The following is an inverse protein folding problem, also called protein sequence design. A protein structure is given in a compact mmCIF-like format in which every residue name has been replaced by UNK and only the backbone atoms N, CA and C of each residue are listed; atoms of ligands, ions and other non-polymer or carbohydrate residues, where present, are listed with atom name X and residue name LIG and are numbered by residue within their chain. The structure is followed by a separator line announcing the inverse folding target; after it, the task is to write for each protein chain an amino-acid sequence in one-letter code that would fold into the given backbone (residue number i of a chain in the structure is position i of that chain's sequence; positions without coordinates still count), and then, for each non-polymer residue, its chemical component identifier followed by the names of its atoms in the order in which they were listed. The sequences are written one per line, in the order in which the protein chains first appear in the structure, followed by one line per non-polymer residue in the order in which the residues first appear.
data_IF_161784781038
#
_entry.id   IF_161784781038
#
_cell.length_a   1.000
_cell.length_b   1.000
_cell.length_c   1.000
_cell.angle_alpha   90.00
_cell.angle_beta   90.00
_cell.angle_gamma   90.00
#
_symmetry.space_group_name_H-M   'P 1'
#
loop_
_entity.id
_entity.type
_entity.pdbx_description
1 polymer ?
#
# COMPACT_ATOMS: atom_id res chain seq x y z
N UNK A 1 5.96 -3.34 -3.98
CA UNK A 1 4.60 -3.65 -4.56
C UNK A 1 4.56 -4.53 -5.81
N UNK A 2 3.96 -5.46 -6.21
CA UNK A 2 4.08 -5.96 -7.44
C UNK A 2 3.66 -4.88 -8.51
N UNK A 3 4.55 -4.86 -9.36
CA UNK A 3 3.99 -3.80 -10.41
C UNK A 3 4.21 -4.48 -11.35
N UNK A 4 2.20 -4.33 -12.23
CA UNK A 4 1.35 -4.99 -12.78
C UNK A 4 1.05 -4.64 -13.92
N UNK A 5 1.66 -2.99 -13.84
CA UNK A 5 1.60 -2.10 -15.24
C UNK A 5 2.88 -2.81 -16.26
N UNK A 6 4.10 -3.55 -15.57
CA UNK A 6 5.19 -4.39 -16.48
C UNK A 6 4.29 -5.17 -17.64
N UNK A 7 3.36 -5.78 -17.23
CA UNK A 7 2.97 -7.53 -17.37
C UNK A 7 2.96 -7.10 -19.07
N UNK A 8 2.16 -6.72 -19.58
CA UNK A 8 2.29 -6.13 -21.43
C UNK A 8 3.72 -5.78 -21.68
N UNK A 9 4.45 -5.23 -21.04
CA UNK A 9 5.87 -4.86 -21.61
C UNK A 9 6.98 -5.85 -21.88
N UNK A 10 7.13 -6.73 -23.07
CA UNK A 10 8.41 -7.27 -22.47
C UNK A 10 9.70 -7.65 -22.36
N UNK A 11 10.26 -6.66 -22.43
CA UNK A 11 11.44 -5.76 -22.07
C UNK A 11 11.24 -5.51 -20.73
N UNK A 12 10.41 -4.85 -19.92
CA UNK A 12 10.49 -4.94 -18.64
C UNK A 12 10.59 -6.22 -17.90
N UNK A 13 9.77 -7.06 -18.47
CA UNK A 13 9.81 -8.22 -18.14
C UNK A 13 10.80 -9.13 -18.36
N UNK A 14 11.67 -8.74 -19.16
CA UNK A 14 12.84 -9.20 -19.51
C UNK A 14 14.07 -8.86 -18.45
N UNK A 15 14.31 -7.41 -18.34
CA UNK A 15 14.97 -6.98 -17.55
C UNK A 15 14.39 -7.02 -16.10
N UNK A 16 13.50 -7.60 -15.65
CA UNK A 16 13.24 -7.68 -13.83
C UNK A 16 13.57 -9.50 -14.25
N UNK A 17 13.18 -10.50 -14.84
CA UNK A 17 14.21 -11.63 -15.03
C UNK A 17 15.52 -11.67 -14.68
N UNK A 18 16.27 -10.70 -15.83
CA UNK A 18 18.09 -11.10 -15.62
C UNK A 18 17.94 -10.18 -14.45
N UNK A 19 17.59 -9.61 -13.87
CA UNK A 19 17.92 -9.18 -12.24
C UNK A 19 17.26 -9.56 -11.45
N UNK A 20 16.90 -10.69 -11.15
CA UNK A 20 16.57 -11.10 -10.16
C UNK A 20 14.92 -10.67 -9.47
N UNK A 21 14.41 -9.84 -10.15
CA UNK A 21 13.36 -8.93 -9.50
C UNK A 21 12.07 -9.32 -10.39
N UNK A 22 11.63 -10.71 -10.48
CA UNK A 22 10.19 -11.24 -10.89
C UNK A 22 10.03 -12.22 -9.71
N UNK A 23 10.35 -12.58 -8.68
CA UNK A 23 9.96 -13.17 -7.87
C UNK A 23 9.04 -12.78 -6.38
N UNK A 24 7.68 -12.65 -6.73
CA UNK A 24 7.29 -11.85 -6.29
C UNK A 24 6.91 -12.23 -4.28
N UNK A 25 6.83 -13.60 -4.14
CA UNK A 25 7.72 -14.23 -2.89
C UNK A 25 8.31 -13.42 -1.89
N UNK A 26 9.78 -13.29 -2.68
CA UNK A 26 10.25 -12.21 -1.76
C UNK A 26 9.66 -10.87 -2.02
N UNK A 27 9.28 -10.17 -2.79
CA UNK A 27 8.83 -8.56 -2.76
C UNK A 27 7.95 -8.64 -1.86
N UNK A 28 7.02 -9.86 -1.50
CA UNK A 28 5.89 -9.84 0.03
C UNK A 28 6.70 -10.02 1.24
N UNK A 29 7.74 -11.10 1.21
CA UNK A 29 8.79 -11.50 2.11
C UNK A 29 9.24 -9.57 2.32
N UNK A 30 10.03 -9.59 1.95
CA UNK A 30 10.47 -7.72 1.74
C UNK A 30 9.68 -6.86 2.14
N UNK A 31 8.73 -6.63 2.11
CA UNK A 31 8.11 -5.92 2.43
C UNK A 31 6.97 -6.46 3.98
N UNK A 32 7.05 -7.66 4.48
CA UNK A 32 6.45 -7.73 5.57
C UNK A 32 7.79 -7.20 6.46
N UNK A 33 9.10 -7.97 6.46
CA UNK A 33 10.08 -6.97 7.00
C UNK A 33 10.42 -6.00 7.27
N UNK A 34 10.30 -4.80 6.31
CA UNK A 34 10.24 -4.06 5.92
C UNK A 34 9.03 -2.77 7.25
N UNK A 35 8.11 -4.02 7.29
CA UNK A 35 7.11 -2.96 8.25
C UNK A 35 7.53 -3.44 9.51
N UNK A 36 7.82 -5.13 9.55
CA UNK A 36 8.11 -5.46 11.45
C UNK A 36 9.65 -5.04 11.59
N UNK A 37 10.33 -4.03 10.90
CA UNK A 37 12.14 -3.45 11.41
C UNK A 37 11.98 -2.49 11.37
N UNK A 38 10.48 -1.78 10.79
CA UNK A 38 10.40 -0.22 11.02
C UNK A 38 9.12 0.02 12.11
N UNK A 39 8.72 -1.26 12.95
CA UNK A 39 7.74 -1.29 14.21
C UNK A 39 8.17 -1.26 15.06
N UNK A 40 8.39 -0.17 16.13
CA UNK A 40 9.06 -0.46 17.41
C UNK A 40 7.95 -1.57 18.08
N UNK A 41 9.04 -1.91 19.07
CA UNK A 41 8.66 -2.86 20.23
C UNK A 41 7.52 -2.60 21.12
N UNK A 42 7.09 -1.23 21.32
CA UNK A 42 6.08 -0.61 21.76
C UNK A 42 5.15 -0.14 21.18
N UNK A 43 5.01 -0.36 19.77
CA UNK A 43 4.15 0.29 19.01
C UNK A 43 3.77 -0.88 18.00
N UNK A 44 2.43 -0.28 17.39
CA UNK A 44 2.03 -0.86 16.25
C UNK A 44 1.69 -0.20 14.76
N UNK A 45 2.15 -1.03 13.43
CA UNK A 45 2.02 -0.68 12.18
C UNK A 45 0.79 -0.97 11.78
N UNK A 46 -0.15 -0.16 11.67
CA UNK A 46 -1.45 -0.01 10.73
C UNK A 46 -1.38 0.34 8.85
N UNK A 47 -1.38 -0.94 8.49
CA UNK A 47 -1.34 -1.34 6.97
C UNK A 47 -2.64 -0.96 6.59
N UNK A 48 -2.96 0.36 5.95
CA UNK A 48 -3.92 1.13 5.08
C UNK A 48 -4.35 -0.15 3.62
N UNK A 49 -5.00 0.05 3.20
CA UNK A 49 -6.06 -1.35 2.33
C UNK A 49 -5.49 0.08 1.02
N UNK A 50 -4.64 -0.22 -0.17
CA UNK A 50 -4.81 0.68 -1.52
C UNK A 50 -4.56 -0.44 -2.34
N UNK A 51 -4.62 0.89 -3.43
CA UNK A 51 -5.10 0.59 -4.59
C UNK A 51 -3.55 -0.50 -5.25
N UNK A 52 -2.59 -0.12 -4.76
CA UNK A 52 -1.53 -1.36 -5.09
C UNK A 52 -1.85 -3.05 -4.08
N UNK A 53 -2.67 -3.34 -3.38
CA UNK A 53 -3.06 -4.23 -2.79
C UNK A 53 -4.45 -5.05 -4.17
N UNK A 54 -4.64 -4.34 -4.74
CA UNK A 54 -5.24 -4.70 -5.75
C UNK A 54 -4.49 -5.53 -7.52
N UNK A 55 -3.22 -4.74 -7.20
CA UNK A 55 -2.08 -5.48 -8.10
C UNK A 55 -2.06 -7.01 -7.41
N UNK A 56 -2.07 -7.55 -6.72
CA UNK A 56 -2.07 -8.91 -6.29
C UNK A 56 -2.42 -9.76 -6.49
N UNK A 57 -4.69 -8.98 -6.16
CA UNK A 57 -5.59 -9.58 -6.83
C UNK A 57 -5.32 -9.68 -8.01
N UNK A 58 -5.43 -8.90 -9.30
CA UNK A 58 -5.24 -8.72 -10.04
C UNK A 58 -4.18 -9.99 -10.84
N UNK A 59 -2.98 -9.88 -10.34
CA UNK A 59 -2.28 -10.90 -11.06
C UNK A 59 -2.29 -12.62 -10.31
N UNK A 60 -3.49 -12.87 -9.31
CA UNK A 60 -4.22 -13.95 -9.24
C UNK A 60 -5.05 -14.34 -9.86
N UNK A 61 -6.12 -13.18 -10.11
CA UNK A 61 -6.85 -13.71 -11.60
C UNK A 61 -6.38 -13.84 -13.20
N UNK A 62 -5.26 -13.22 -12.93
CA UNK A 62 -5.01 -12.76 -14.52
C UNK A 62 -3.85 -14.09 -14.88
N UNK A 63 -3.15 -14.53 -13.63
CA UNK A 63 -1.87 -15.21 -13.93
C UNK A 63 -2.30 -17.17 -14.51
N UNK A 64 -1.26 -17.13 -15.50
CA UNK A 64 -1.28 -18.56 -15.43
C UNK A 64 0.20 -19.63 -15.27
N UNK A 65 0.10 -19.89 -14.03
CA UNK A 65 1.42 -20.06 -13.04
C UNK A 65 2.13 -21.41 -13.95
N UNK A 66 1.74 -21.46 -15.46
CA UNK A 66 2.17 -22.25 -16.11
C UNK A 66 3.49 -21.48 -16.88
N UNK A 67 3.14 -20.39 -17.22
CA UNK A 67 3.78 -19.61 -17.58
C UNK A 67 4.93 -18.44 -17.17
N UNK A 68 4.48 -18.55 -15.65
CA UNK A 68 5.34 -18.01 -14.60
C UNK A 68 5.84 -19.26 -13.41
N UNK A 69 6.76 -20.37 -13.41
CA UNK A 69 6.90 -20.94 -12.77
C UNK A 69 7.59 -20.45 -11.78
N UNK A 70 8.26 -19.95 -11.19
CA UNK A 70 9.01 -19.48 -11.05
C UNK A 70 7.87 -18.42 -9.42
N UNK A 71 6.93 -18.60 -9.84
CA UNK A 71 6.02 -17.86 -9.23
C UNK A 71 5.07 -18.64 -9.03
N UNK A 72 4.67 -20.17 -9.14
CA UNK A 72 3.82 -20.98 -9.45
C UNK A 72 3.50 -21.83 -7.63
N UNK A 73 4.27 -21.65 -6.85
CA UNK A 73 4.21 -22.25 -5.63
C UNK A 73 3.15 -20.99 -4.58
N UNK A 74 3.52 -19.79 -4.50
CA UNK A 74 3.02 -18.57 -4.29
C UNK A 74 1.67 -18.25 -4.59
N UNK A 75 1.71 -18.76 -6.24
CA UNK A 75 0.09 -18.49 -6.66
C UNK A 75 -1.30 -19.68 -6.20
N UNK A 76 -0.82 -21.17 -6.15
CA UNK A 76 -1.25 -21.76 -5.45
C UNK A 76 -1.87 -21.95 -3.96
N UNK A 77 -0.59 -21.35 -2.96
CA UNK A 77 -0.52 -20.92 -1.49
C UNK A 77 -1.67 -19.42 -1.47
N UNK A 78 -1.31 -18.74 -2.48
CA UNK A 78 -2.45 -17.63 -2.41
C UNK A 78 -4.12 -18.05 -2.71
N UNK A 79 -4.21 -18.62 -3.37
CA UNK A 79 -5.88 -19.09 -4.25
C UNK A 79 -6.27 -20.21 -3.27
N UNK A 80 -5.03 -20.82 -2.15
CA UNK A 80 -5.85 -21.82 -1.62
C UNK A 80 -6.17 -21.11 -0.07
N UNK A 81 -5.29 -19.86 0.64
CA UNK A 81 -5.66 -19.16 1.61
C UNK A 81 -6.83 -17.93 0.96
N UNK A 82 -7.20 -17.56 -0.42
CA UNK A 82 -8.09 -16.71 -1.05
C UNK A 82 -9.24 -17.57 -0.80
N UNK A 83 -9.54 -18.29 -0.80
CA UNK A 83 -10.47 -19.52 -1.90
C UNK A 83 -11.33 -20.05 0.28
N UNK A 84 -10.39 -21.09 0.96
CA UNK A 84 -10.77 -21.20 2.05
C UNK A 84 -11.44 -19.98 2.96
N UNK A 85 -10.82 -18.76 2.91
CA UNK A 85 -11.75 -17.54 2.98
C UNK A 85 -12.57 -17.19 2.84
N UNK A 86 -13.30 -17.32 1.97
CA UNK A 86 -14.73 -17.20 0.57
C UNK A 86 -15.36 -17.76 1.11
N UNK A 87 -15.08 -19.71 1.19
CA UNK A 87 -16.66 -20.64 1.48
C UNK A 87 -16.90 -20.00 3.29
N UNK A 88 -16.26 -19.35 3.83
CA UNK A 88 -16.68 -18.79 4.79
C UNK A 88 -18.28 -17.77 4.72
N UNK A 89 -18.64 -17.34 3.69
CA UNK A 89 -20.07 -17.27 3.89
C UNK A 89 -19.70 -15.99 3.82
N UNK A 90 -19.30 -15.05 3.31
CA UNK A 90 -18.83 -13.58 2.56
C UNK A 90 -19.27 -13.15 1.11
N UNK A 91 -20.75 -13.55 1.20
CA UNK A 91 -21.52 -12.96 -0.15
C UNK A 91 -21.65 -11.53 0.31
N UNK A 92 -21.04 -10.50 -0.52
CA UNK A 92 -21.14 -9.35 -0.44
C UNK A 92 -20.39 -8.24 0.43
N UNK A 93 -19.63 -9.36 0.89
CA UNK A 93 -18.07 -8.07 1.15
C UNK A 93 -16.93 -7.92 0.72
N UNK A 94 -16.08 -7.25 1.02
CA UNK A 94 -14.78 -7.13 0.60
C UNK A 94 -14.05 -8.73 0.44
N UNK A 95 -13.33 -8.94 -0.61
CA UNK A 95 -12.65 -9.52 -0.64
C UNK A 95 -11.64 -9.71 0.10
N UNK A 96 -10.77 -10.73 0.90
CA UNK A 96 -9.89 -10.58 2.11
C UNK A 96 -8.62 -10.14 0.94
N UNK A 97 -7.22 -9.53 1.74
CA UNK A 97 -6.47 -9.00 1.17
C UNK A 97 -5.60 -10.13 1.31
N UNK A 98 -5.05 -10.84 -0.14
CA UNK A 98 -4.15 -12.12 -0.40
C UNK A 98 -2.62 -11.01 0.65
N UNK A 99 -2.55 -10.24 0.46
CA UNK A 99 -1.37 -9.75 1.13
C UNK A 99 -1.11 -10.15 2.98
N UNK A 100 -2.44 -9.77 3.26
CA UNK A 100 -2.17 -10.20 4.51
C UNK A 100 -2.56 -11.36 4.66
N UNK A 101 -3.61 -12.07 4.25
CA UNK A 101 -3.43 -13.67 4.58
C UNK A 101 -2.30 -14.28 4.22
N UNK A 102 -1.50 -13.93 3.44
CA UNK A 102 -0.11 -14.68 2.95
C UNK A 102 0.84 -13.91 4.55
N UNK A 103 0.84 -13.16 4.70
CA UNK A 103 1.52 -12.53 5.85
C UNK A 103 1.12 -12.47 6.97
N UNK A 104 -0.03 -13.54 7.50
CA UNK A 104 -0.15 -14.04 8.66
C UNK A 104 -0.27 -14.95 8.66
N UNK A 105 -0.10 -15.90 7.35
CA UNK A 105 0.29 -17.28 7.40
C UNK A 105 1.43 -17.68 7.34
N UNK A 106 2.99 -16.66 7.64
CA UNK A 106 4.15 -17.11 6.98
C UNK A 106 4.61 -16.33 7.98
N UNK A 107 4.09 -14.97 8.83
CA UNK A 107 5.22 -14.61 9.67
C UNK A 107 4.14 -13.62 10.79
N UNK A 108 4.85 -13.71 12.32
CA UNK A 108 4.38 -12.99 13.22
C UNK A 108 4.05 -11.68 13.14
N UNK A 109 2.24 -11.53 12.90
CA UNK A 109 2.11 -10.19 12.79
C UNK A 109 1.27 -9.03 13.84
N UNK A 110 1.72 -9.84 14.71
CA UNK A 110 1.02 -9.21 16.37
C UNK A 110 0.77 -7.92 16.67
N UNK A 111 2.18 -7.34 15.80
CA UNK A 111 2.12 -6.13 16.01
C UNK A 111 1.95 -4.82 15.02
N UNK A 112 1.31 -5.51 13.56
CA UNK A 112 1.07 -5.14 12.18
C UNK A 112 -0.83 -5.58 12.22
N UNK A 113 -1.34 -4.28 12.57
CA UNK A 113 -2.83 -4.31 12.02
C UNK A 113 -3.07 -3.90 10.61
N UNK A 114 -3.91 -4.89 9.90
CA UNK A 114 -4.47 -4.48 8.51
C UNK A 114 -5.76 -4.28 8.26
N UNK A 115 -5.67 -3.01 7.76
CA UNK A 115 -7.46 -2.56 7.44
C UNK A 115 -7.87 -3.11 6.68
N UNK A 116 -9.20 -3.00 6.34
CA UNK A 116 -9.91 -3.40 5.31
C UNK A 116 -10.49 -1.91 4.13
N UNK A 117 -10.98 -1.79 3.18
CA UNK A 117 -11.36 -0.63 2.91
C UNK A 117 -12.65 -0.04 3.33
N UNK A 118 -13.18 -0.66 4.33
CA UNK A 118 -13.92 -0.39 4.96
C UNK A 118 -13.96 -0.09 6.29
N UNK A 119 -13.02 -0.37 6.91
CA UNK A 119 -12.47 0.41 8.12
C UNK A 119 -12.07 1.62 8.12
N UNK A 120 -12.73 2.46 9.66
CA UNK A 120 -12.16 3.61 10.47
C UNK A 120 -11.28 3.42 11.14
N UNK A 121 -10.12 3.94 10.62
CA UNK A 121 -8.97 4.44 11.85
C UNK A 121 -8.65 5.79 12.32
N UNK A 122 -9.58 5.87 13.70
CA UNK A 122 -9.10 7.81 13.82
C UNK A 122 -8.28 7.59 14.66
N UNK A 123 -7.19 8.59 15.12
CA UNK A 123 -6.26 9.04 16.03
C UNK A 123 -6.50 10.74 16.13
N UNK A 124 -7.00 10.67 17.68
CA UNK A 124 -6.70 12.47 18.14
C UNK A 124 -7.74 13.13 16.73
N UNK A 125 -8.79 12.63 17.21
CA UNK A 125 -10.08 13.24 15.18
C UNK A 125 -9.62 12.91 14.13
N UNK A 126 -8.30 12.44 13.83
CA UNK A 126 -7.97 12.23 12.37
C UNK A 126 -8.35 11.10 11.87
N UNK A 127 -9.01 11.23 10.75
CA UNK A 127 -8.86 9.40 9.94
C UNK A 127 -8.07 9.14 9.45
N UNK A 128 -7.41 8.09 9.36
CA UNK A 128 -5.94 7.63 8.77
C UNK A 128 -6.43 6.23 7.82
N UNK A 129 -7.52 6.20 7.54
CA UNK A 129 -7.67 4.92 6.84
C UNK A 129 -7.99 4.94 5.47
N UNK A 130 -7.64 6.35 4.75
CA UNK A 130 -7.84 6.67 3.38
C UNK A 130 -6.32 6.37 2.97
N UNK A 131 -6.37 5.56 1.64
CA UNK A 131 -5.32 5.62 1.07
C UNK A 131 -4.88 7.33 -0.06
N UNK A 132 -6.29 6.95 0.05
CA UNK A 132 -6.60 8.63 -1.41
C UNK A 132 -6.35 8.52 -2.71
N UNK A 133 -6.87 7.01 -2.91
CA UNK A 133 -6.62 6.09 -4.57
C UNK A 133 -7.99 6.99 -5.86
N UNK A 134 -9.35 6.80 -3.78
CA UNK A 134 -10.73 6.76 -4.16
C UNK A 134 -11.33 8.08 -3.52
N UNK A 135 -11.90 8.70 -4.32
CA UNK A 135 -12.76 9.85 -4.32
C UNK A 135 -13.79 9.67 -3.69
N UNK A 136 -14.14 10.84 -3.34
CA UNK A 136 -15.81 10.93 -3.13
C UNK A 136 -16.65 9.94 -4.19
N UNK A 137 -17.84 9.76 -4.10
CA UNK A 137 -18.42 8.47 -4.58
C UNK A 137 -17.90 7.76 -5.45
N UNK A 138 -17.00 7.01 -5.35
CA UNK A 138 -15.89 6.20 -6.09
C UNK A 138 -14.99 7.07 -7.38
N UNK A 139 -14.85 8.16 -7.17
CA UNK A 139 -14.29 8.78 -7.99
C UNK A 139 -13.30 9.15 -7.74
N UNK A 140 -11.44 9.29 -9.10
CA UNK A 140 -10.60 9.03 -8.75
C UNK A 140 -10.04 10.11 -6.85
N UNK A 141 -9.45 9.82 -6.34
CA UNK A 141 -9.21 10.66 -5.25
C UNK A 141 -8.36 11.88 -5.62
N UNK A 142 -9.06 12.94 -4.51
CA UNK A 142 -8.04 14.35 -4.37
C UNK A 142 -8.13 14.91 -2.88
N UNK A 143 -6.97 15.64 -2.78
CA UNK A 143 -6.63 16.04 -1.57
C UNK A 143 -7.93 17.27 -1.26
N UNK A 144 -8.25 18.15 -1.98
CA UNK A 144 -9.83 18.75 -2.55
C UNK A 144 -10.61 17.83 -1.93
N UNK A 145 -11.31 16.95 -2.72
CA UNK A 145 -12.12 15.96 -2.44
C UNK A 145 -12.34 15.90 -0.93
N UNK A 146 -11.16 15.08 -0.54
CA UNK A 146 -11.16 14.66 1.16
C UNK A 146 -11.01 15.94 1.89
N UNK A 147 -10.75 17.04 1.43
CA UNK A 147 -11.25 18.50 2.43
C UNK A 147 -12.83 18.88 2.34
N UNK A 148 -13.44 18.21 1.86
CA UNK A 148 -14.70 18.66 1.56
C UNK A 148 -15.78 17.64 2.36
N UNK A 149 -14.96 16.82 3.24
CA UNK A 149 -15.84 15.24 3.97
C UNK A 149 -15.97 16.31 5.44
N UNK A 150 -15.38 17.18 5.67
CA UNK A 150 -15.37 17.97 6.98
C UNK A 150 -14.80 17.27 8.21
N UNK A 151 -13.85 16.35 7.90
CA UNK A 151 -13.57 15.27 8.91
C UNK A 151 -11.73 15.85 8.82
N UNK A 152 -10.69 15.63 9.77
CA UNK A 152 -9.77 16.08 9.37
C UNK A 152 -8.97 14.60 8.76
N UNK A 153 -8.06 14.75 7.90
CA UNK A 153 -7.55 13.52 7.42
C UNK A 153 -6.32 13.25 7.24
N UNK A 154 -5.30 12.67 7.14
CA UNK A 154 -4.04 11.95 6.39
C UNK A 154 -4.17 10.79 5.42
N UNK A 155 -3.43 11.30 3.80
CA UNK A 155 -3.76 10.28 3.01
C UNK A 155 -2.31 10.51 2.28
N UNK A 156 -2.67 9.11 1.38
CA UNK A 156 -1.34 9.15 0.45
C UNK A 156 -1.36 9.10 -0.78
N UNK A 157 -1.32 8.14 -1.30
CA UNK A 157 -1.33 7.91 -3.40
C UNK A 157 -0.62 8.67 -3.97
N UNK A 158 -1.49 9.74 -4.30
CA UNK A 158 -0.14 10.50 -4.89
C UNK A 158 0.78 11.16 -4.75
N UNK A 159 1.79 11.08 -3.97
CA UNK A 159 3.01 10.91 -3.88
C UNK A 159 3.79 12.26 -3.41
N UNK A 160 3.36 13.33 -4.06
CA UNK A 160 2.92 14.58 -3.72
C UNK A 160 2.21 15.09 -2.76
N UNK A 161 3.18 15.72 -1.81
CA UNK A 161 2.77 16.58 -0.72
C UNK A 161 1.57 17.46 -1.05
N UNK A 162 1.03 17.67 0.07
CA UNK A 162 -0.28 18.54 -0.24
C UNK A 162 -1.05 18.95 1.07
N UNK A 163 -1.20 20.39 1.70
CA UNK A 163 -1.94 20.28 2.88
C UNK A 163 -3.36 21.44 2.49
N UNK A 164 -4.08 20.98 2.79
CA UNK A 164 -5.43 21.91 2.81
C UNK A 164 -5.66 22.16 4.44
N UNK A 165 -7.33 22.86 4.52
CA UNK A 165 -7.51 22.89 6.12
C UNK A 165 -7.77 21.63 6.56
N UNK A 166 -8.26 20.60 6.07
CA UNK A 166 -8.86 19.84 6.76
C UNK A 166 -7.94 18.00 6.12
N UNK A 167 -7.43 17.72 5.24
CA UNK A 167 -7.07 17.16 4.33
C UNK A 167 -5.14 17.05 4.17
N UNK A 168 -4.63 16.41 5.17
CA UNK A 168 -2.98 16.24 4.52
C UNK A 168 -2.73 14.89 3.53
N UNK A 169 -2.30 15.34 2.81
CA UNK A 169 -1.36 14.01 1.76
C UNK A 169 0.08 14.26 1.82
N UNK A 170 0.59 13.09 1.99
CA UNK A 170 2.24 12.82 2.88
C UNK A 170 2.61 12.54 1.25
N UNK A 171 3.92 12.39 1.41
CA UNK A 171 4.88 11.87 0.10
C UNK A 171 4.92 10.40 -0.25
N UNK A 172 6.17 10.11 -0.12
CA UNK A 172 6.12 8.73 -0.58
C UNK A 172 7.40 7.86 0.66
N UNK A 173 7.66 6.63 0.94
CA UNK A 173 8.87 6.50 1.42
C UNK A 173 9.90 5.83 0.54
N UNK A 174 9.91 5.56 -0.99
CA UNK A 174 10.81 5.27 -1.82
C UNK A 174 11.45 6.38 -2.43
N UNK A 175 12.59 5.77 -3.05
CA UNK A 175 13.19 6.68 -4.36
C UNK A 175 11.91 7.48 -5.34
N UNK A 176 12.76 9.00 -5.29
CA UNK A 176 11.52 9.81 -6.36
C UNK A 176 11.72 9.26 -7.57
N UNK A 177 12.62 8.53 -8.06
CA UNK A 177 12.71 8.58 -9.46
C UNK A 177 12.45 6.65 -9.99
N UNK A 178 11.18 6.67 -9.83
CA UNK A 178 10.89 5.31 -10.48
C UNK A 178 10.58 4.93 -11.64
N UNK A 179 10.93 3.26 -12.37
CA UNK A 179 10.59 3.15 -13.91
C UNK A 179 9.58 4.31 -15.05
N UNK A 180 8.48 4.62 -13.90
CA UNK A 180 7.51 5.20 -14.95
C UNK A 180 6.99 6.45 -14.46
N UNK A 181 8.18 7.15 -13.46
CA UNK A 181 7.54 9.12 -13.52
C UNK A 181 8.88 9.42 -14.35
N UNK A 182 9.19 9.34 -15.12
CA UNK A 182 9.60 10.25 -16.53
C UNK A 182 9.51 12.30 -16.36
N UNK A 183 10.25 12.78 -16.94
CA UNK A 183 10.14 13.92 -16.57
C UNK A 183 9.99 14.56 -15.27
N UNK A 184 10.05 15.93 -15.64
CA UNK A 184 9.85 17.05 -14.16
C UNK A 184 8.42 16.50 -12.96
N UNK A 185 9.00 16.07 -11.86
CA UNK A 185 8.26 15.36 -10.53
C UNK A 185 7.53 16.36 -9.94
N UNK A 186 6.65 16.45 -9.07
CA UNK A 186 6.28 16.89 -7.63
C UNK A 186 6.23 15.89 -6.38
N UNK A 187 6.40 14.84 -6.87
CA UNK A 187 7.14 13.99 -6.10
C UNK A 187 7.88 14.24 -5.02
N UNK A 188 7.33 13.83 -3.82
CA UNK A 188 9.18 14.34 -2.70
C UNK A 188 8.45 12.88 -1.31
N UNK A 189 9.75 12.76 -0.46
CA UNK A 189 9.59 11.90 0.10
C UNK A 189 9.04 12.99 1.83
N UNK A 190 7.94 12.56 2.29
CA UNK A 190 7.24 13.47 3.15
C UNK A 190 5.66 12.22 4.08
N UNK A 191 6.13 12.67 5.23
CA UNK A 191 5.57 12.10 6.11
C UNK A 191 4.47 12.97 7.00
N UNK A 192 3.80 12.38 7.91
CA UNK A 192 2.66 13.38 8.61
C UNK A 192 3.10 12.85 10.27
N UNK A 193 3.21 13.28 11.18
CA UNK A 193 3.42 13.07 12.48
C UNK A 193 2.24 14.09 13.12
N UNK A 194 0.96 13.41 14.25
CA UNK A 194 0.06 13.92 14.54
C UNK A 194 0.43 13.55 16.01
N UNK A 195 0.73 15.05 16.33
CA UNK A 195 0.58 15.28 17.98
C UNK A 195 -0.11 15.08 18.64
N UNK A 196 -0.41 14.35 20.45
CA UNK A 196 -1.12 14.41 21.23
C UNK A 196 -2.56 15.25 21.06
N UNK A 197 -2.26 16.22 20.86
CA UNK A 197 -3.35 17.82 20.70
C UNK A 197 -4.13 17.68 19.40
N UNK A 198 -3.70 16.67 18.50
CA UNK A 198 -3.92 16.71 16.68
C UNK A 198 -3.69 17.66 15.90
N UNK A 199 -2.50 18.04 16.44
CA UNK A 199 -1.91 18.87 15.32
C UNK A 199 -1.14 18.22 14.18
N UNK A 200 -1.30 17.87 13.33
CA UNK A 200 -0.88 17.15 12.35
C UNK A 200 0.59 18.15 11.78
N UNK A 201 1.88 17.61 11.57
CA UNK A 201 3.28 18.32 10.99
C UNK A 201 3.66 17.67 9.80
N UNK A 202 3.50 17.91 8.80
CA UNK A 202 4.61 17.34 7.84
C UNK A 202 5.86 17.55 7.80
N UNK A 203 6.68 16.18 7.51
CA UNK A 203 7.97 16.29 7.76
C UNK A 203 8.70 15.89 6.37
N UNK A 204 9.92 16.74 5.91
CA UNK A 204 10.17 16.34 4.14
C UNK A 204 11.55 15.84 4.91
N UNK A 205 12.04 14.93 3.96
CA UNK A 205 13.16 14.06 3.98
C UNK A 205 13.76 14.07 2.29
N UNK A 206 14.67 14.52 2.69
CA UNK A 206 15.41 15.21 1.39
C UNK A 206 16.74 14.33 1.41
N UNK A 207 17.86 13.74 0.58
CA UNK A 207 18.32 13.04 0.67
C UNK A 207 18.73 11.96 1.54
N UNK A 208 17.65 11.26 2.08
CA UNK A 208 17.96 11.06 3.27
C UNK A 208 18.22 11.44 4.69
N UNK A 209 17.62 12.80 4.56
CA UNK A 209 17.93 13.43 5.43
C UNK A 209 16.80 14.62 6.14
N UNK A 210 16.32 14.63 7.33
CA UNK A 210 15.16 15.52 7.90
C UNK A 210 15.83 16.41 8.57
N UNK A 211 15.38 17.64 8.06
CA UNK A 211 15.23 18.87 8.43
C UNK A 211 14.88 19.40 8.94
N UNK A 212 14.49 20.47 10.09
CA UNK A 212 13.60 21.10 10.70
C UNK A 212 13.05 22.02 9.77
#
# INVERSE_FOLDING_TARGET
SINHHSRGNVFIQYAKFISGKNNLENELMETVEYIDKTTPHYAISVVVSSNHNNHLERWLNECNPKNEPWNAKLYHELMYLMLDKTEMGVVGAEYPNPFELWANNNYDCTNIKFLSSAESFVVNDIELSYHGDKGLNGSRGSNEQFAELGVKTVLGHSHSPKVTRSAYTVGHACYSKLEYNSGPSTWKSAHCIIHPNGKRQMIFVNNGKWRR
#
